data_IF_844950949696
#
_entry.id   IF_844950949696
#
_cell.length_a   1.000
_cell.length_b   1.000
_cell.length_c   1.000
_cell.angle_alpha   90.00
_cell.angle_beta   90.00
_cell.angle_gamma   90.00
#
_symmetry.space_group_name_H-M   'P 1'
#
loop_
_entity.id
_entity.type
_entity.pdbx_description
1 polymer ?
#
# COMPACT_ATOMS: atom_id res chain seq x y z
N UNK A 1 -16.00 5.17 -10.14
CA UNK A 1 -14.36 5.54 -9.07
C UNK A 1 -15.02 5.47 -7.68
N UNK A 2 -14.83 4.84 -6.60
CA UNK A 2 -15.38 4.69 -5.24
C UNK A 2 -14.44 5.85 -4.83
N UNK A 3 -14.49 6.58 -3.30
CA UNK A 3 -14.28 7.03 -2.66
C UNK A 3 -13.13 6.32 -2.28
N UNK A 4 -13.01 5.29 -1.80
CA UNK A 4 -11.61 4.61 -1.60
C UNK A 4 -11.03 4.09 -2.67
N UNK A 5 -11.34 3.49 -4.09
CA UNK A 5 -10.51 4.07 -5.27
C UNK A 5 -9.87 5.66 -5.17
N UNK A 6 -10.07 6.61 -5.23
CA UNK A 6 -9.73 7.99 -5.46
C UNK A 6 -9.03 8.23 -4.24
N UNK A 7 -8.86 7.90 -2.95
CA UNK A 7 -8.02 7.91 -1.85
C UNK A 7 -6.87 7.06 -1.76
N UNK A 8 -6.51 5.80 -2.53
CA UNK A 8 -5.95 5.28 -3.11
C UNK A 8 -4.95 5.53 -4.00
N UNK A 9 -5.53 5.92 -4.92
CA UNK A 9 -4.91 6.66 -5.89
C UNK A 9 -4.08 7.99 -4.87
N UNK A 10 -4.95 8.61 -4.66
CA UNK A 10 -4.31 9.75 -3.92
C UNK A 10 -3.00 9.53 -2.62
N UNK A 11 -2.91 8.69 -2.25
CA UNK A 11 -2.33 7.84 -0.75
C UNK A 11 -0.72 7.68 -1.68
N UNK A 12 -1.26 6.63 -2.99
CA UNK A 12 -0.33 5.91 -3.91
C UNK A 12 0.54 7.74 -4.88
N UNK A 13 0.05 8.47 -4.71
CA UNK A 13 0.64 9.63 -5.61
C UNK A 13 1.64 10.66 -4.53
N UNK A 14 0.65 10.77 -3.06
CA UNK A 14 1.61 11.77 -2.05
C UNK A 14 2.92 10.79 -1.62
N UNK A 15 2.43 9.50 -1.64
CA UNK A 15 4.03 8.39 -1.08
C UNK A 15 4.68 8.64 -2.63
N UNK A 16 4.67 7.91 -3.40
CA UNK A 16 5.65 8.31 -4.23
C UNK A 16 6.03 10.10 -4.99
N UNK A 17 5.27 10.57 -3.97
CA UNK A 17 5.77 12.13 -4.54
C UNK A 17 6.59 12.83 -3.86
N UNK A 18 6.26 12.51 -2.02
CA UNK A 18 7.19 13.30 -0.99
C UNK A 18 8.43 12.14 -1.02
N UNK A 19 8.57 10.92 -1.51
CA UNK A 19 9.31 9.79 -1.19
C UNK A 19 10.27 9.53 -2.24
N UNK A 20 10.11 10.27 -3.61
CA UNK A 20 10.61 9.63 -5.04
C UNK A 20 10.22 8.40 -5.44
N UNK A 21 9.29 7.57 -4.49
CA UNK A 21 9.84 6.06 -4.76
C UNK A 21 8.95 5.43 -6.46
N UNK A 22 9.87 4.62 -6.81
CA UNK A 22 10.03 3.91 -7.90
C UNK A 22 10.13 2.60 -8.28
N UNK A 23 9.19 2.29 -8.29
CA UNK A 23 9.01 0.84 -8.52
C UNK A 23 10.41 -0.24 -10.12
N UNK A 24 11.41 -0.28 -9.39
CA UNK A 24 12.67 -0.98 -10.29
C UNK A 24 12.25 -2.68 -10.12
N UNK A 25 11.58 -3.13 -11.04
CA UNK A 25 11.63 -4.66 -11.05
C UNK A 25 12.62 -5.48 -11.70
N UNK A 26 13.66 -5.80 -11.45
CA UNK A 26 14.61 -6.37 -12.05
C UNK A 26 14.43 -7.70 -11.82
N UNK A 27 14.09 -8.51 -12.89
CA UNK A 27 14.38 -10.11 -12.94
C UNK A 27 12.93 -10.64 -12.14
N UNK A 28 12.33 -9.58 -11.46
CA UNK A 28 10.89 -10.36 -10.83
C UNK A 28 9.84 -9.32 -10.83
N UNK A 29 9.28 -9.06 -11.66
CA UNK A 29 8.00 -8.00 -12.47
C UNK A 29 6.82 -8.60 -11.29
N UNK A 30 5.86 -7.69 -11.14
CA UNK A 30 4.96 -7.93 -10.08
C UNK A 30 3.88 -8.80 -10.81
N UNK A 31 3.22 -9.71 -10.22
CA UNK A 31 2.39 -10.25 -10.70
C UNK A 31 0.93 -11.09 -10.32
N UNK A 32 0.15 -11.09 -10.85
CA UNK A 32 -1.05 -11.45 -10.25
C UNK A 32 -1.10 -13.05 -9.52
N UNK A 33 -0.22 -13.33 -8.55
CA UNK A 33 -0.13 -14.64 -8.17
C UNK A 33 -0.14 -14.40 -6.77
N UNK A 34 0.03 -15.73 -6.19
CA UNK A 34 0.63 -15.67 -5.09
C UNK A 34 1.50 -15.06 -4.36
N UNK A 35 2.14 -13.99 -3.75
CA UNK A 35 3.56 -13.75 -3.58
C UNK A 35 3.10 -12.74 -1.82
N UNK A 36 4.34 -12.83 -1.22
CA UNK A 36 4.64 -12.10 -0.65
C UNK A 36 5.71 -10.67 -0.75
N UNK A 37 5.43 -9.72 -0.42
CA UNK A 37 6.26 -8.47 -0.46
C UNK A 37 6.77 -8.32 0.79
N UNK A 38 8.29 -7.79 0.81
CA UNK A 38 8.70 -7.37 2.41
C UNK A 38 9.59 -6.31 2.56
N UNK A 39 9.59 -5.70 2.99
CA UNK A 39 10.47 -4.41 3.25
C UNK A 39 11.70 -4.82 4.93
N UNK A 40 12.72 -3.79 4.65
CA UNK A 40 12.97 -3.90 6.29
C UNK A 40 12.28 -3.45 7.17
N UNK A 41 12.06 -3.04 8.15
CA UNK A 41 11.34 -2.11 9.45
C UNK A 41 12.02 -0.96 9.81
N UNK A 42 11.17 -0.08 9.04
CA UNK A 42 11.92 1.31 9.81
C UNK A 42 10.53 2.38 9.78
N UNK A 43 8.95 2.28 9.35
CA UNK A 43 8.29 2.67 9.90
C UNK A 43 7.47 2.60 9.90
N UNK A 44 6.11 2.88 9.98
CA UNK A 44 4.64 2.18 9.89
C UNK A 44 4.12 2.49 8.22
N UNK A 45 4.62 3.52 7.45
CA UNK A 45 4.56 3.64 5.83
C UNK A 45 5.43 2.46 5.04
N UNK A 46 6.30 1.99 5.73
CA UNK A 46 7.19 0.94 4.80
C UNK A 46 6.37 0.05 3.75
N UNK A 47 5.72 -0.35 4.18
CA UNK A 47 4.55 -1.35 3.31
C UNK A 47 3.66 -0.04 2.63
N UNK A 48 3.49 0.85 3.34
CA UNK A 48 2.57 1.96 2.00
C UNK A 48 3.45 2.25 1.11
N UNK A 49 4.85 1.70 0.97
CA UNK A 49 5.70 2.56 -0.14
C UNK A 49 5.68 1.47 -1.30
N UNK A 50 5.91 -0.02 -0.64
CA UNK A 50 5.84 -1.19 -1.47
C UNK A 50 4.52 -1.11 -2.30
N UNK A 51 3.21 -1.06 -1.18
CA UNK A 51 1.65 -0.67 -2.10
C UNK A 51 1.56 0.07 -3.30
N UNK A 52 2.42 1.21 -2.56
CA UNK A 52 2.37 2.78 -3.93
C UNK A 52 3.37 2.30 -4.84
N UNK A 53 4.27 1.51 -5.11
CA UNK A 53 4.98 0.79 -5.82
C UNK A 53 4.23 -0.23 -6.89
N UNK A 54 3.10 -1.10 -6.46
CA UNK A 54 2.29 -1.97 -7.17
C UNK A 54 1.77 -1.13 -7.73
N UNK A 55 1.41 -2.02 -9.50
CA UNK A 55 0.46 -2.02 -10.76
C UNK A 55 -1.04 -1.69 -9.88
N UNK A 56 -2.15 -0.66 -10.38
CA UNK A 56 -3.10 -0.65 -10.01
C UNK A 56 -3.84 -1.92 -9.30
N UNK A 57 -3.90 -2.85 -10.24
CA UNK A 57 -4.83 -4.12 -9.99
C UNK A 57 -4.11 -4.89 -9.19
N UNK A 58 -2.91 -5.34 -8.80
CA UNK A 58 -2.24 -5.83 -7.79
C UNK A 58 -3.08 -4.52 -6.20
N UNK A 59 -2.58 -3.56 -6.30
CA UNK A 59 -2.80 -3.02 -4.86
C UNK A 59 -4.58 -3.02 -4.06
N UNK A 60 -5.31 -3.59 -5.04
CA UNK A 60 -6.54 -4.10 -4.45
C UNK A 60 -6.74 -5.54 -3.39
N UNK A 61 -5.84 -6.28 -4.21
CA UNK A 61 -5.73 -7.52 -3.76
C UNK A 61 -4.61 -8.02 -2.81
N UNK A 62 -3.47 -6.92 -2.41
CA UNK A 62 -1.89 -6.85 -1.40
C UNK A 62 -2.52 -6.24 -0.30
N UNK A 63 -2.71 -7.19 0.88
CA UNK A 63 -2.71 -6.87 2.47
C UNK A 63 -1.90 -6.61 3.21
N UNK A 64 -1.38 -5.09 3.61
CA UNK A 64 -0.31 -5.42 4.70
C UNK A 64 -1.22 -6.23 5.78
N UNK A 65 0.14 -6.68 6.25
CA UNK A 65 -0.42 -7.57 7.67
C UNK A 65 0.55 -6.78 9.27
N UNK A 66 1.08 -5.65 9.15
CA UNK A 66 2.22 -4.85 10.05
C UNK A 66 1.42 -3.84 10.55
N UNK A 67 1.76 -3.20 11.54
CA UNK A 67 1.36 -1.90 12.21
C UNK A 67 -0.23 -2.12 12.45
N UNK A 68 -0.88 -2.95 12.87
CA UNK A 68 -2.36 -2.89 13.18
C UNK A 68 -2.43 -1.72 14.22
N UNK A 69 -2.04 -2.11 15.50
CA UNK A 69 -1.98 -0.89 16.41
C UNK A 69 -2.16 0.95 16.12
N UNK A 70 -1.27 1.17 15.07
CA UNK A 70 -0.83 2.09 14.29
C UNK A 70 -2.40 2.98 13.07
N UNK A 71 -2.45 1.83 12.78
CA UNK A 71 -3.53 1.78 11.69
C UNK A 71 -4.70 1.79 11.60
N UNK A 72 -5.37 0.94 12.84
CA UNK A 72 -6.34 1.12 13.88
C UNK A 72 -6.66 1.64 14.65
N UNK A 73 -5.48 2.58 15.00
CA UNK A 73 -5.45 4.00 16.28
C UNK A 73 -6.67 4.82 16.03
N UNK A 74 -7.93 5.18 14.92
CA UNK A 74 -8.89 5.97 14.84
C UNK A 74 -9.36 5.53 13.68
N UNK A 75 -10.58 6.50 13.76
CA UNK A 75 -11.87 5.73 12.83
C UNK A 75 -11.33 6.61 11.17
N UNK A 76 -10.33 7.33 10.85
CA UNK A 76 -10.49 7.17 9.70
C UNK A 76 -8.97 6.73 9.24
N UNK A 77 -8.01 5.95 10.00
CA UNK A 77 -7.03 4.72 9.62
C UNK A 77 -7.80 3.90 9.72
N UNK A 78 -8.54 3.54 10.63
CA UNK A 78 -9.61 2.35 10.56
C UNK A 78 -10.00 1.59 8.85
N UNK A 79 -10.99 3.32 8.58
CA UNK A 79 -11.21 3.27 7.26
C UNK A 79 -10.78 3.10 6.19
N UNK A 80 -9.78 3.84 6.42
CA UNK A 80 -8.83 3.40 5.04
C UNK A 80 -8.47 1.83 5.11
N UNK A 81 -7.90 1.36 6.18
CA UNK A 81 -7.26 0.25 6.45
C UNK A 81 -8.36 -1.04 5.39
N UNK A 82 -9.60 -0.64 6.21
CA UNK A 82 -10.96 -1.79 5.62
C UNK A 82 -10.98 -0.99 3.99
N UNK A 83 -11.27 0.07 3.80
CA UNK A 83 -11.75 0.33 2.20
C UNK A 83 -10.94 0.21 1.19
N UNK A 84 -9.46 0.89 1.94
CA UNK A 84 -8.25 1.06 1.03
C UNK A 84 -7.28 -0.22 0.67
N UNK A 85 -6.61 -0.17 2.09
CA UNK A 85 -6.01 -1.19 2.05
C UNK A 85 -6.54 -2.59 2.01
N UNK A 86 -8.17 -3.02 2.48
CA UNK A 86 -8.72 -4.32 2.39
C UNK A 86 -8.19 -5.36 3.26
N UNK A 87 -7.53 -4.54 4.30
CA UNK A 87 -6.92 -5.16 6.01
C UNK A 87 -7.95 -4.79 7.09
#
# INVERSE_FOLDING_TARGET
MTRADAMGLLLAFIARLITGAQGHWKGCPPKAEQRIYFANHQSHLDWVLIWAALPRELRASTRPIAARDYWTAGAFKHWITREVFNA
#
